data_IF_242239463914
#
_entry.id   IF_242239463914
#
_cell.length_a   1.000
_cell.length_b   1.000
_cell.length_c   1.000
_cell.angle_alpha   90.00
_cell.angle_beta   90.00
_cell.angle_gamma   90.00
#
_symmetry.space_group_name_H-M   'P 1'
#
loop_
_entity.id
_entity.type
_entity.pdbx_description
1 polymer ?
#
# COMPACT_ATOMS: atom_id res chain seq x y z
N UNK A 1 -42.82 1.36 -19.11
CA UNK A 1 -42.05 0.12 -18.12
C UNK A 1 -41.13 -0.13 -19.16
N UNK A 2 -39.66 0.48 -18.38
CA UNK A 2 -38.34 0.29 -19.13
C UNK A 2 -37.45 -1.30 -17.73
N UNK A 3 -37.10 -2.10 -19.43
CA UNK A 3 -36.70 -3.29 -18.38
C UNK A 3 -35.49 -2.75 -17.73
N UNK A 4 -35.91 -3.49 -16.01
CA UNK A 4 -34.60 -3.71 -15.14
C UNK A 4 -33.64 -4.65 -16.31
N UNK A 5 -32.65 -3.97 -16.47
CA UNK A 5 -31.47 -5.22 -16.88
C UNK A 5 -30.80 -5.56 -16.04
N UNK A 6 -30.66 -7.10 -15.79
CA UNK A 6 -30.45 -7.58 -14.68
C UNK A 6 -29.28 -8.08 -14.97
N UNK A 7 -28.82 -7.14 -14.31
CA UNK A 7 -26.72 -6.85 -14.67
C UNK A 7 -26.17 -8.06 -13.34
N UNK A 8 -26.29 -9.45 -13.75
CA UNK A 8 -25.66 -10.16 -13.25
C UNK A 8 -23.97 -10.55 -13.17
N UNK A 9 -23.93 -9.62 -11.93
CA UNK A 9 -21.83 -9.66 -12.21
C UNK A 9 -21.33 -11.08 -12.51
N UNK A 10 -20.70 -11.48 -13.48
CA UNK A 10 -20.54 -12.83 -13.96
C UNK A 10 -18.47 -12.61 -13.53
N UNK A 11 -18.01 -11.30 -13.20
CA UNK A 11 -17.05 -10.94 -12.63
C UNK A 11 -16.80 -12.27 -10.87
N UNK A 12 -17.44 -12.45 -10.11
CA UNK A 12 -17.76 -13.22 -8.93
C UNK A 12 -16.60 -14.72 -9.05
N UNK A 13 -17.61 -15.40 -9.69
CA UNK A 13 -17.11 -16.49 -10.23
C UNK A 13 -15.84 -16.43 -11.04
N UNK A 14 -15.40 -15.61 -11.82
CA UNK A 14 -14.35 -15.96 -12.61
C UNK A 14 -12.67 -15.45 -11.84
N UNK A 15 -12.65 -14.92 -10.84
CA UNK A 15 -12.02 -14.45 -10.35
C UNK A 15 -11.60 -15.19 -8.67
N UNK A 16 -12.11 -15.59 -8.27
CA UNK A 16 -11.77 -16.71 -7.30
C UNK A 16 -10.95 -17.41 -7.19
N UNK A 17 -10.77 -18.18 -8.24
CA UNK A 17 -9.54 -19.62 -8.49
C UNK A 17 -8.68 -18.69 -8.25
N UNK A 18 -8.19 -17.82 -9.52
CA UNK A 18 -7.01 -16.51 -9.12
C UNK A 18 -7.16 -16.60 -7.73
N UNK A 19 -7.45 -15.58 -7.22
CA UNK A 19 -7.09 -15.40 -5.76
C UNK A 19 -7.04 -16.04 -4.75
N UNK A 20 -7.78 -16.98 -5.01
CA UNK A 20 -7.05 -18.65 -4.44
C UNK A 20 -5.54 -19.11 -4.12
N UNK A 21 -5.42 -18.68 -6.06
CA UNK A 21 -4.10 -19.06 -6.16
C UNK A 21 -2.72 -18.71 -5.43
N UNK A 22 -3.19 -16.92 -5.85
CA UNK A 22 -2.35 -15.99 -5.63
C UNK A 22 -2.23 -16.53 -3.90
N UNK A 23 -3.53 -16.46 -3.22
CA UNK A 23 -3.08 -16.58 -2.03
C UNK A 23 -2.47 -17.86 -1.02
N UNK A 24 -2.42 -18.85 -2.16
CA UNK A 24 -1.45 -20.03 -1.59
C UNK A 24 -0.27 -19.72 -2.31
N UNK A 25 -0.20 -19.15 -2.87
CA UNK A 25 1.66 -18.62 -3.00
C UNK A 25 2.40 -17.88 -2.43
N UNK A 26 1.65 -16.49 -2.48
CA UNK A 26 1.93 -15.32 -1.35
C UNK A 26 1.91 -15.37 0.07
N UNK A 27 1.17 -16.29 0.43
CA UNK A 27 0.92 -16.31 2.23
C UNK A 27 2.43 -17.53 2.48
N UNK A 28 2.87 -18.45 1.96
CA UNK A 28 3.80 -19.27 1.99
C UNK A 28 5.04 -18.29 1.68
N UNK A 29 5.30 -17.41 1.06
CA UNK A 29 6.31 -16.75 0.64
C UNK A 29 6.52 -15.85 1.89
N UNK A 30 5.53 -14.95 2.16
CA UNK A 30 5.50 -14.32 3.61
C UNK A 30 5.66 -14.69 4.44
N UNK A 31 5.22 -16.05 4.98
CA UNK A 31 5.74 -16.34 6.14
C UNK A 31 7.37 -16.69 6.14
N UNK A 32 8.08 -17.97 4.73
CA UNK A 32 9.42 -17.48 4.73
C UNK A 32 9.50 -16.07 4.80
N UNK A 33 9.23 -15.55 4.15
CA UNK A 33 10.39 -14.00 4.45
C UNK A 33 10.33 -13.65 5.88
N UNK A 34 9.45 -13.75 6.40
CA UNK A 34 9.04 -13.30 7.61
C UNK A 34 9.93 -14.10 8.70
N UNK A 35 10.05 -15.72 8.10
CA UNK A 35 10.68 -16.50 9.05
C UNK A 35 12.62 -16.12 9.07
N UNK A 36 13.10 -16.11 7.72
CA UNK A 36 14.68 -15.86 7.22
C UNK A 36 14.47 -14.71 8.06
N UNK A 37 13.95 -13.28 7.74
CA UNK A 37 14.12 -11.68 8.05
C UNK A 37 15.49 -11.33 7.37
N UNK A 38 15.35 -10.49 8.12
CA UNK A 38 16.61 -9.10 7.46
C UNK A 38 16.51 -9.07 6.04
N UNK A 39 17.48 -9.30 5.52
CA UNK A 39 17.60 -8.98 3.68
C UNK A 39 16.66 -9.23 3.54
N UNK A 40 16.44 -10.59 3.46
CA UNK A 40 15.50 -11.86 2.83
C UNK A 40 13.79 -10.27 2.97
N UNK A 41 13.81 -10.62 4.07
CA UNK A 41 12.36 -9.88 4.48
C UNK A 41 12.32 -8.08 3.98
N UNK A 42 13.43 -7.41 4.23
CA UNK A 42 13.49 -6.43 3.53
C UNK A 42 13.57 -6.61 1.75
N UNK A 43 14.26 -7.16 1.38
CA UNK A 43 14.09 -7.10 -0.11
C UNK A 43 12.67 -7.72 -0.68
N UNK A 44 11.74 -8.57 -0.14
CA UNK A 44 10.57 -9.15 -0.27
C UNK A 44 9.38 -7.65 -0.10
N UNK A 45 9.69 -6.81 1.39
CA UNK A 45 8.61 -5.82 1.36
C UNK A 45 9.28 -4.57 0.37
N UNK A 46 10.35 -4.50 0.11
CA UNK A 46 10.70 -3.66 -0.91
C UNK A 46 9.91 -3.64 -2.15
N UNK A 47 9.63 -4.66 -2.87
CA UNK A 47 8.48 -4.91 -4.09
C UNK A 47 7.53 -4.60 -3.82
N UNK A 48 7.21 -5.08 -2.70
CA UNK A 48 5.53 -4.60 -2.72
C UNK A 48 5.30 -3.14 -1.92
N UNK A 49 6.25 -2.53 -1.49
CA UNK A 49 6.26 -1.09 -1.19
C UNK A 49 6.67 -0.29 -3.17
N UNK A 50 7.50 -0.94 -3.38
CA UNK A 50 8.04 -0.03 -4.67
C UNK A 50 6.60 -0.65 -6.03
N UNK A 51 5.99 -1.97 -6.16
CA UNK A 51 4.84 -1.54 -6.93
C UNK A 51 3.76 -0.89 -6.12
N UNK A 52 3.71 -0.73 -5.01
CA UNK A 52 2.13 -0.22 -4.36
C UNK A 52 2.48 1.58 -5.01
N UNK A 53 3.99 2.36 -4.77
CA UNK A 53 3.87 3.59 -5.15
C UNK A 53 3.70 3.34 -6.74
N UNK A 54 4.14 2.56 -7.83
CA UNK A 54 4.04 3.11 -9.10
C UNK A 54 2.61 2.77 -9.20
N UNK A 55 1.50 1.55 -8.63
CA UNK A 55 0.24 1.85 -9.01
C UNK A 55 -0.21 2.97 -8.37
N UNK A 56 0.39 3.25 -6.80
CA UNK A 56 -0.35 4.72 -6.52
C UNK A 56 -0.31 5.96 -7.45
N UNK A 57 0.65 6.00 -8.13
CA UNK A 57 1.17 7.37 -8.54
C UNK A 57 0.60 7.25 -9.89
N UNK A 58 0.51 5.91 -10.49
CA UNK A 58 -0.36 5.50 -11.75
C UNK A 58 -1.52 5.56 -11.75
N UNK A 59 -2.44 5.59 -10.91
CA UNK A 59 -4.05 6.08 -10.46
C UNK A 59 -4.01 7.41 -10.57
N UNK A 60 -3.12 8.40 -9.69
CA UNK A 60 -3.20 9.87 -9.23
C UNK A 60 -2.81 10.44 -11.04
N UNK A 61 -1.63 10.04 -11.94
CA UNK A 61 -1.31 10.59 -12.99
C UNK A 61 -2.34 10.46 -14.24
N UNK A 62 -3.63 8.96 -13.91
CA UNK A 62 -4.71 8.79 -14.64
C UNK A 62 -6.07 9.61 -14.24
N UNK A 63 -5.73 10.36 -13.12
CA UNK A 63 -6.60 11.07 -12.91
C UNK A 63 -6.35 12.96 -13.15
N UNK A 64 -5.18 12.91 -13.88
CA UNK A 64 -4.81 13.86 -14.32
C UNK A 64 -4.21 15.05 -13.37
N UNK A 65 -3.52 14.19 -12.13
CA UNK A 65 -2.48 15.05 -11.82
C UNK A 65 -0.99 15.03 -11.85
N UNK A 66 -0.32 16.05 -12.14
CA UNK A 66 1.08 16.05 -11.85
C UNK A 66 1.89 15.78 -10.66
N UNK A 67 1.95 14.34 -10.03
CA UNK A 67 2.54 13.77 -9.12
C UNK A 67 4.24 13.55 -9.80
N UNK A 68 5.41 14.07 -8.91
CA UNK A 68 6.54 13.72 -8.82
C UNK A 68 6.98 12.21 -8.61
N UNK A 69 6.11 11.11 -9.39
CA UNK A 69 6.48 10.33 -9.06
C UNK A 69 7.96 9.31 -8.92
N UNK A 70 8.40 9.51 -9.34
CA UNK A 70 10.10 9.38 -9.52
C UNK A 70 10.84 9.77 -8.27
N UNK A 71 10.21 10.65 -7.60
CA UNK A 71 10.59 11.18 -6.40
C UNK A 71 10.19 10.18 -5.21
N UNK A 72 8.70 10.27 -5.24
CA UNK A 72 8.12 9.27 -4.22
C UNK A 72 8.68 7.61 -4.08
N UNK A 73 8.62 7.47 -5.35
CA UNK A 73 9.71 5.74 -5.57
C UNK A 73 10.97 6.31 -5.03
N UNK A 74 11.68 7.34 -5.23
CA UNK A 74 13.47 6.64 -5.22
C UNK A 74 13.16 7.19 -3.50
N UNK A 75 12.63 7.82 -2.81
CA UNK A 75 12.49 8.38 -1.43
C UNK A 75 11.53 6.75 -0.67
N UNK A 76 10.80 6.55 -1.57
CA UNK A 76 10.47 5.24 -0.58
C UNK A 76 11.31 4.22 -0.76
N UNK A 77 11.82 3.81 -1.69
CA UNK A 77 12.56 2.70 -1.65
C UNK A 77 14.15 3.23 -0.95
N UNK A 78 14.43 4.48 -0.88
CA UNK A 78 15.20 5.00 0.05
C UNK A 78 15.06 4.56 1.68
N UNK A 79 14.02 4.79 1.86
CA UNK A 79 13.17 4.54 3.45
C UNK A 79 13.05 3.18 3.69
N UNK A 80 12.56 1.78 2.93
CA UNK A 80 12.80 0.90 3.23
C UNK A 80 14.26 0.45 3.59
N UNK A 81 15.22 0.51 2.93
CA UNK A 81 16.73 0.14 2.50
C UNK A 81 17.36 0.74 3.99
N UNK A 82 16.96 2.10 4.02
CA UNK A 82 17.78 2.71 5.76
C UNK A 82 16.91 1.65 7.10
N UNK A 83 15.98 1.76 6.86
CA UNK A 83 14.83 0.74 7.71
C UNK A 83 15.68 -0.64 8.12
N UNK A 84 16.25 -1.10 7.55
CA UNK A 84 16.46 -2.26 7.37
C UNK A 84 18.57 -2.02 7.70
N UNK A 85 18.80 -0.97 7.57
CA UNK A 85 20.06 -0.64 7.76
C UNK A 85 20.03 0.08 9.50
N UNK A 86 18.55 0.25 10.25
CA UNK A 86 18.88 0.56 11.55
C UNK A 86 19.26 2.16 11.68
N UNK A 87 18.78 2.83 10.09
CA UNK A 87 18.89 4.19 10.28
C UNK A 87 18.35 4.88 9.97
N UNK A 88 16.93 4.64 10.88
CA UNK A 88 15.70 5.69 10.97
C UNK A 88 15.33 7.33 11.21
N UNK A 89 17.08 7.62 11.76
CA UNK A 89 17.32 9.13 12.10
C UNK A 89 17.10 9.46 10.71
N UNK A 90 17.42 8.99 9.60
CA UNK A 90 17.72 9.86 8.39
C UNK A 90 16.15 9.76 7.94
N UNK A 91 15.14 9.17 8.51
CA UNK A 91 13.72 9.22 7.73
C UNK A 91 13.25 10.60 7.68
N UNK A 92 13.21 11.57 8.65
CA UNK A 92 12.86 12.78 8.74
C UNK A 92 14.38 13.98 8.04
N UNK A 93 14.81 14.02 7.53
CA UNK A 93 15.44 14.59 6.51
C UNK A 93 15.04 13.96 5.02
N UNK A 94 14.82 13.08 4.62
CA UNK A 94 14.53 12.34 3.42
C UNK A 94 13.00 13.09 3.15
N UNK A 95 11.94 12.37 4.12
CA UNK A 95 10.89 13.78 4.32
C UNK A 95 10.93 14.69 4.09
N UNK A 96 12.20 15.81 4.59
CA UNK A 96 12.16 17.22 4.13
C UNK A 96 12.36 17.49 2.75
N UNK A 97 13.61 16.57 2.01
CA UNK A 97 13.45 16.65 0.77
C UNK A 97 12.48 16.21 -0.20
N UNK A 98 11.79 15.27 0.23
CA UNK A 98 10.92 14.80 -0.41
C UNK A 98 9.98 16.30 -1.02
N UNK A 99 9.37 16.95 0.25
CA UNK A 99 8.99 18.16 0.54
C UNK A 99 9.67 19.20 -0.48
N UNK A 100 11.00 19.58 -0.01
CA UNK A 100 11.76 20.78 -0.61
C UNK A 100 11.62 20.17 -2.51
N UNK A 101 11.80 19.13 -2.91
CA UNK A 101 12.40 18.98 -4.23
C UNK A 101 10.49 18.89 -4.96
N UNK A 102 10.12 18.17 -4.27
CA UNK A 102 8.56 18.63 -5.14
C UNK A 102 7.74 19.97 -4.92
N UNK A 103 8.24 20.65 -3.83
CA UNK A 103 7.60 22.11 -3.47
C UNK A 103 8.76 22.69 -4.96
N UNK A 104 9.50 22.61 -5.16
CA UNK A 104 10.41 23.28 -5.87
C UNK A 104 10.17 23.24 -7.54
N UNK A 105 9.47 21.60 -8.13
CA UNK A 105 8.68 21.44 -9.14
C UNK A 105 7.47 22.11 -9.27
N UNK A 106 6.90 22.75 -8.16
CA UNK A 106 6.10 23.61 -8.61
C UNK A 106 5.88 25.11 -8.95
N UNK A 107 7.18 25.47 -8.62
CA UNK A 107 7.91 26.90 -8.97
C UNK A 107 7.84 27.21 -10.50
N UNK A 108 7.72 25.95 -11.04
CA UNK A 108 8.02 26.26 -12.82
C UNK A 108 7.00 26.07 -13.67
N UNK A 109 6.23 27.00 -13.81
CA UNK A 109 4.84 27.15 -14.84
C UNK A 109 3.66 27.31 -13.69
N UNK A 110 2.03 26.97 -14.83
CA UNK A 110 1.50 26.84 -13.90
C UNK A 110 1.05 26.32 -13.11
N UNK A 111 0.00 26.78 -12.07
CA UNK A 111 -0.13 26.43 -10.03
C UNK A 111 -1.34 25.57 -10.56
N UNK A 112 -2.58 25.62 -11.73
CA UNK A 112 -3.43 24.23 -10.98
C UNK A 112 -3.14 22.97 -10.96
N UNK A 113 -3.98 22.16 -10.17
CA UNK A 113 -3.34 21.10 -10.22
C UNK A 113 -2.43 20.57 -10.11
N UNK A 114 -1.32 21.24 -9.57
CA UNK A 114 -0.08 21.18 -8.54
C UNK A 114 -0.07 21.17 -7.28
N UNK A 115 -0.97 21.99 -6.60
CA UNK A 115 -0.97 21.59 -5.36
C UNK A 115 -1.45 19.77 -4.58
N UNK A 116 -2.67 19.61 -5.67
CA UNK A 116 -3.05 18.11 -5.71
C UNK A 116 -2.12 17.43 -5.48
N UNK A 117 -0.91 17.43 -6.90
CA UNK A 117 0.35 16.51 -7.23
C UNK A 117 1.02 16.98 -6.16
N UNK A 118 1.28 17.54 -5.63
CA UNK A 118 2.21 17.54 -4.54
C UNK A 118 1.64 16.47 -2.56
N UNK A 119 0.30 16.97 -2.47
CA UNK A 119 -0.71 16.55 -2.02
C UNK A 119 -0.13 14.68 -2.08
N UNK A 120 -0.42 14.37 -3.22
CA UNK A 120 -0.65 12.95 -4.08
C UNK A 120 1.02 12.33 -3.56
N UNK A 121 2.12 13.05 -4.28
CA UNK A 121 3.22 12.87 -4.34
C UNK A 121 3.60 12.20 -2.46
N UNK A 122 3.74 13.20 -1.65
CA UNK A 122 3.12 13.00 -0.47
C UNK A 122 2.79 11.87 0.30
N UNK A 123 1.49 11.97 0.17
CA UNK A 123 0.38 10.97 0.63
C UNK A 123 0.99 9.70 0.08
N UNK A 124 1.60 9.48 -1.57
CA UNK A 124 1.94 7.70 -1.68
C UNK A 124 3.53 7.64 -0.86
N UNK A 125 3.82 9.17 -0.16
CA UNK A 125 5.63 8.55 0.32
C UNK A 125 4.67 8.04 1.64
N UNK A 126 3.73 8.95 2.25
CA UNK A 126 3.83 8.41 4.18
C UNK A 126 2.85 7.36 4.23
N UNK A 127 2.35 7.20 2.86
CA UNK A 127 0.95 5.91 3.18
C UNK A 127 1.54 4.79 2.83
N UNK A 128 2.36 5.00 1.75
CA UNK A 128 2.88 3.63 1.08
C UNK A 128 3.96 3.15 1.35
N UNK A 129 5.21 4.19 1.39
CA UNK A 129 6.37 3.78 1.91
C UNK A 129 6.72 3.66 3.54
N UNK A 130 6.16 4.81 4.21
CA UNK A 130 5.84 5.14 5.84
C UNK A 130 5.42 4.45 6.30
N UNK A 131 4.04 3.75 6.16
CA UNK A 131 3.49 2.62 7.03
C UNK A 131 4.22 1.54 6.42
N UNK A 132 4.72 1.26 5.11
CA UNK A 132 5.48 -0.09 4.82
C UNK A 132 6.71 -0.62 5.73
N UNK A 133 7.29 0.86 5.58
CA UNK A 133 8.33 1.39 6.63
C UNK A 133 8.33 0.84 7.80
N UNK A 134 7.45 1.14 8.11
CA UNK A 134 7.00 1.14 10.18
C UNK A 134 6.83 -0.46 9.95
N UNK A 135 5.83 -0.85 9.40
CA UNK A 135 5.92 -2.62 8.97
C UNK A 135 7.03 -3.51 9.67
N UNK A 136 7.77 -2.79 8.46
CA UNK A 136 9.28 -3.54 8.54
C UNK A 136 10.19 -3.08 9.87
N UNK A 137 9.98 -2.54 10.17
CA UNK A 137 10.59 -1.75 11.81
C UNK A 137 9.92 -2.19 13.18
N UNK A 138 8.80 -3.28 12.63
CA UNK A 138 8.48 -4.03 14.06
C UNK A 138 9.60 -5.33 13.99
N UNK A 139 10.23 -5.26 13.56
CA UNK A 139 11.50 -6.78 13.08
C UNK A 139 12.64 -6.54 13.84
N UNK A 140 12.80 -4.88 13.99
CA UNK A 140 14.02 -4.46 14.96
C UNK A 140 13.46 -4.41 16.13
N UNK A 141 11.95 -4.42 16.89
CA UNK A 141 11.87 -4.03 18.12
C UNK A 141 12.02 -5.49 18.74
N UNK A 142 12.09 -5.26 20.35
CA UNK A 142 11.74 -6.52 21.05
C UNK A 142 10.44 -7.45 20.78
N UNK A 143 11.31 -8.85 20.67
CA UNK A 143 9.97 -9.68 20.29
C UNK A 143 9.49 -9.62 18.47
N UNK A 144 10.32 -8.68 17.86
CA UNK A 144 10.13 -8.43 16.55
C UNK A 144 9.49 -9.02 15.66
N UNK A 145 9.77 -10.68 15.54
CA UNK A 145 9.22 -11.57 15.04
C UNK A 145 7.90 -12.00 15.41
N UNK A 146 7.68 -11.68 16.58
CA UNK A 146 6.14 -12.32 17.11
C UNK A 146 5.24 -10.85 16.36
N UNK A 147 5.91 -9.65 17.39
CA UNK A 147 4.76 -8.47 16.56
C UNK A 147 4.73 -8.43 14.82
N UNK A 148 5.44 -8.42 14.32
CA UNK A 148 5.27 -8.58 12.91
C UNK A 148 4.06 -9.90 12.45
N UNK A 149 4.92 -11.04 12.88
CA UNK A 149 3.53 -12.63 12.48
C UNK A 149 2.60 -12.44 13.06
N UNK A 150 1.98 -11.52 14.56
CA UNK A 150 0.90 -11.47 15.20
C UNK A 150 0.40 -9.99 13.94
N UNK A 151 0.81 -9.21 13.77
CA UNK A 151 0.21 -8.04 12.86
C UNK A 151 -0.26 -8.63 11.33
N UNK A 152 0.11 -9.03 10.48
CA UNK A 152 -0.06 -10.01 9.62
C UNK A 152 -1.14 -11.07 9.58
N UNK A 153 -0.86 -11.72 10.62
CA UNK A 153 -2.10 -13.08 11.06
C UNK A 153 -3.31 -12.17 11.51
N UNK A 154 -3.39 -11.09 12.45
CA UNK A 154 -4.32 -10.50 12.87
C UNK A 154 -4.97 -9.22 11.76
N UNK A 155 -4.03 -9.08 10.81
CA UNK A 155 -4.88 -8.35 9.52
C UNK A 155 -5.32 -9.29 8.53
N UNK A 156 -4.96 -10.43 8.03
CA UNK A 156 -5.49 -11.25 7.60
C UNK A 156 -7.04 -12.01 8.08
N UNK A 157 -6.40 -12.51 8.97
CA UNK A 157 -7.75 -13.23 10.22
C UNK A 157 -9.10 -12.35 10.12
N UNK A 158 -8.71 -10.61 10.26
CA UNK A 158 -9.80 -9.85 9.98
C UNK A 158 -10.23 -9.77 8.83
N UNK A 159 -9.75 -9.77 7.90
CA UNK A 159 -10.15 -9.85 6.24
C UNK A 159 -11.27 -10.81 5.87
N UNK A 160 -10.45 -12.33 6.66
CA UNK A 160 -11.50 -13.43 6.22
C UNK A 160 -12.72 -12.91 7.37
N UNK A 161 -12.48 -12.89 8.76
CA UNK A 161 -13.68 -12.66 9.66
C UNK A 161 -14.87 -11.39 8.63
N UNK A 162 -14.14 -10.25 8.66
CA UNK A 162 -15.40 -9.28 7.72
C UNK A 162 -15.87 -9.61 6.78
N UNK A 163 -15.13 -10.96 5.73
CA UNK A 163 -16.45 -11.03 4.66
C UNK A 163 -17.24 -12.22 5.34
N UNK A 164 -16.63 -13.52 5.76
CA UNK A 164 -17.71 -14.31 6.05
C UNK A 164 -18.78 -13.60 6.70
N UNK A 165 -18.97 -13.07 8.17
CA UNK A 165 -19.59 -12.20 8.79
C UNK A 165 -20.66 -11.38 8.39
N UNK A 166 -19.90 -10.36 7.59
CA UNK A 166 -20.22 -9.32 6.27
C UNK A 166 -21.58 -9.80 5.20
N UNK A 167 -21.01 -11.38 4.94
CA UNK A 167 -21.95 -11.76 3.95
C UNK A 167 -23.01 -12.22 4.46
N UNK A 168 -22.74 -13.20 5.69
CA UNK A 168 -23.63 -14.25 6.18
C UNK A 168 -24.55 -13.09 6.96
N UNK A 169 -24.60 -11.99 7.91
CA UNK A 169 -25.09 -11.10 8.41
C UNK A 169 -25.33 -9.77 8.24
N UNK A 170 -24.51 -9.43 7.39
CA UNK A 170 -24.60 -7.89 6.81
C UNK A 170 -25.85 -7.54 6.83
N UNK A 171 -26.24 -6.40 7.02
CA UNK A 171 -28.04 -5.91 6.94
C UNK A 171 -27.94 -5.00 6.30
N UNK A 172 -26.44 -3.74 6.92
CA UNK A 172 -26.30 -2.00 6.51
C UNK A 172 -24.80 -2.04 5.55
N UNK A 173 -24.74 -1.30 4.71
CA UNK A 173 -23.42 -0.82 4.08
C UNK A 173 -23.13 -0.05 4.38
N UNK A 174 -21.80 0.19 5.22
CA UNK A 174 -20.98 1.16 5.91
C UNK A 174 -20.72 2.29 4.50
N UNK A 175 -20.74 1.79 2.95
CA UNK A 175 -19.76 2.59 2.29
C UNK A 175 -20.02 2.43 0.84
N UNK A 176 -21.90 2.81 0.73
CA UNK A 176 -22.67 2.24 -0.30
C UNK A 176 -22.05 2.71 -1.81
N UNK A 177 -21.48 3.91 -2.36
CA UNK A 177 -20.78 4.86 -3.33
C UNK A 177 -19.89 3.81 -3.53
N UNK A 178 -19.01 3.03 -2.86
CA UNK A 178 -17.34 2.64 -2.94
C UNK A 178 -17.40 1.34 -2.81
N UNK A 179 -18.05 0.49 -2.07
CA UNK A 179 -18.19 -0.94 -1.39
C UNK A 179 -19.13 -1.69 -2.35
N UNK A 180 -18.66 -2.33 -3.19
CA UNK A 180 -20.01 -3.46 -3.98
C UNK A 180 -20.86 -4.59 -2.98
N UNK A 181 -20.05 -4.35 -2.39
CA UNK A 181 -21.18 -4.92 -1.15
C UNK A 181 -21.82 -4.10 0.10
#
# INVERSE_FOLDING_TARGET
MSAKETYSPQWRAQSLPKRVASAIVLVPLALAAVWYGGWYLAAFWLLFVFVGLIEFYGMAKAQGHPVVSWLGIAAGVTLILLTELGRLDLAGPIGLLVVVISFASCLRGPLQGKLMGLALTWFGFIYVAGLGAHLLSLRHLERGFGLLLLTLLATWSADVFAFFIGVKWGKRKLAPRISPH
#
